data_IF_607543930371
#
_entry.id   IF_607543930371
#
_cell.length_a   1.000
_cell.length_b   1.000
_cell.length_c   1.000
_cell.angle_alpha   90.00
_cell.angle_beta   90.00
_cell.angle_gamma   90.00
#
_symmetry.space_group_name_H-M   'P 1'
#
loop_
_entity.id
_entity.type
_entity.pdbx_description
1 polymer ?
#
# COMPACT_ATOMS: atom_id res chain seq x y z
N UNK A 1 -0.03 14.89 -14.99
CA UNK A 1 -1.17 14.28 -14.84
C UNK A 1 -1.03 13.93 -13.34
N UNK A 2 -1.82 14.16 -12.71
CA UNK A 2 -2.23 14.00 -10.94
C UNK A 2 -2.67 12.75 -10.66
N UNK A 3 -2.62 11.79 -10.30
CA UNK A 3 -2.97 10.78 -9.42
C UNK A 3 -3.55 10.82 -7.99
N UNK A 4 -4.51 10.16 -7.43
CA UNK A 4 -5.19 10.28 -6.13
C UNK A 4 -4.80 8.95 -5.69
N UNK A 5 -4.17 8.14 -4.46
CA UNK A 5 -4.66 7.20 -3.42
C UNK A 5 -5.68 7.26 -2.33
N UNK A 6 -5.76 6.48 -2.11
CA UNK A 6 -7.30 6.35 -0.99
C UNK A 6 -7.00 5.09 -0.93
N UNK A 7 -7.25 4.62 0.74
CA UNK A 7 -7.15 3.32 1.05
C UNK A 7 -8.95 2.74 1.67
N UNK A 8 -9.04 1.53 1.77
CA UNK A 8 -10.77 1.35 2.86
C UNK A 8 -10.21 -0.49 3.62
N UNK A 9 -10.07 -0.03 4.62
CA UNK A 9 -9.61 -1.01 5.99
C UNK A 9 -8.60 -0.82 6.24
N UNK A 10 -8.22 -0.53 7.49
CA UNK A 10 -6.64 -0.56 7.65
C UNK A 10 -5.93 -1.43 7.80
N UNK A 11 -4.43 -1.52 7.58
CA UNK A 11 -3.64 -2.68 7.73
C UNK A 11 -3.53 -3.03 8.94
N UNK A 12 -3.33 -2.47 9.98
CA UNK A 12 -3.63 -2.97 11.65
C UNK A 12 -4.98 -3.35 11.85
N UNK A 13 -6.13 -3.81 11.28
CA UNK A 13 -7.28 -4.44 11.03
C UNK A 13 -7.37 -5.49 10.79
N UNK A 14 -6.12 -6.36 11.04
CA UNK A 14 -5.90 -8.03 10.56
C UNK A 14 -6.93 -8.85 10.49
N UNK A 15 -8.12 -8.51 10.82
CA UNK A 15 -9.51 -9.33 10.76
C UNK A 15 -10.33 -8.78 9.35
N UNK A 16 -10.07 -7.23 8.60
CA UNK A 16 -10.46 -6.92 7.54
C UNK A 16 -10.03 -7.06 6.29
N UNK A 17 -10.44 -7.07 5.33
CA UNK A 17 -9.80 -6.84 4.07
C UNK A 17 -8.86 -5.26 3.84
N UNK A 18 -7.55 -5.20 2.97
CA UNK A 18 -7.22 -3.64 2.76
C UNK A 18 -7.31 -3.73 1.35
N UNK A 19 -7.98 -2.52 0.97
CA UNK A 19 -7.77 -2.30 -0.49
C UNK A 19 -7.75 -0.67 -0.82
N UNK A 20 -6.24 -0.99 -1.62
CA UNK A 20 -5.77 0.45 -1.89
C UNK A 20 -6.04 1.02 -3.89
N UNK A 21 -6.79 2.10 -3.28
CA UNK A 21 -7.05 2.59 -4.92
C UNK A 21 -6.10 3.40 -5.38
N UNK A 22 -5.72 3.65 -6.70
CA UNK A 22 -5.20 4.40 -7.59
C UNK A 22 -6.00 5.04 -7.88
N UNK A 23 -6.63 6.36 -8.23
CA UNK A 23 -7.71 7.10 -9.27
C UNK A 23 -6.65 8.21 -10.35
N UNK A 24 -7.39 8.44 -11.39
CA UNK A 24 -7.38 9.79 -12.12
C UNK A 24 -9.06 9.31 -12.65
N UNK A 25 -8.65 9.72 -14.42
CA UNK A 25 -10.43 8.51 -14.71
C UNK A 25 -10.45 7.53 -14.85
N UNK A 26 -9.34 6.48 -14.86
CA UNK A 26 -9.14 5.02 -14.91
C UNK A 26 -9.19 4.39 -13.32
N UNK A 27 -9.77 3.79 -12.67
CA UNK A 27 -9.62 3.66 -11.42
C UNK A 27 -9.05 2.57 -11.19
N UNK A 28 -7.78 1.61 -10.32
CA UNK A 28 -7.69 0.69 -10.13
C UNK A 28 -7.01 0.32 -8.95
N UNK A 29 -7.84 -1.09 -8.70
CA UNK A 29 -7.12 -1.66 -6.97
C UNK A 29 -6.30 -2.60 -6.63
N UNK A 30 -6.05 -2.22 -5.79
CA UNK A 30 -5.55 -4.12 -5.17
C UNK A 30 -5.98 -4.18 -3.74
N UNK A 31 -5.97 -5.20 -3.54
CA UNK A 31 -6.30 -5.61 -2.54
C UNK A 31 -5.49 -7.05 -1.27
N UNK A 32 -5.32 -6.51 -0.44
CA UNK A 32 -4.72 -7.26 1.04
C UNK A 32 -5.67 -8.04 1.61
N UNK A 33 -5.83 -9.26 1.59
CA UNK A 33 -6.73 -9.93 2.40
C UNK A 33 -6.39 -10.26 3.86
N UNK A 34 -7.51 -9.95 4.69
CA UNK A 34 -6.89 -10.21 6.35
C UNK A 34 -5.94 -11.78 6.30
N UNK A 35 -6.18 -12.49 5.95
CA UNK A 35 -5.20 -13.68 6.32
C UNK A 35 -3.25 -13.22 5.19
N UNK A 36 -3.81 -12.66 4.88
CA UNK A 36 -2.09 -12.20 4.14
C UNK A 36 -1.88 -11.33 5.35
N UNK A 37 -2.57 -10.22 5.53
CA UNK A 37 -2.19 -9.70 6.52
C UNK A 37 -1.81 -9.74 7.72
N UNK A 38 -2.27 -10.84 8.31
CA UNK A 38 -2.20 -11.46 9.69
C UNK A 38 -0.67 -13.07 9.80
N UNK A 39 -0.74 -12.93 8.32
CA UNK A 39 0.65 -14.20 7.91
C UNK A 39 2.24 -12.98 7.82
N UNK A 40 1.72 -11.92 7.32
CA UNK A 40 2.86 -10.96 7.18
C UNK A 40 3.15 -10.09 8.79
N UNK A 41 2.09 -9.82 9.44
CA UNK A 41 2.37 -9.17 11.10
C UNK A 41 2.85 -10.31 11.70
N UNK A 42 2.89 -11.77 11.68
CA UNK A 42 3.18 -12.97 12.43
C UNK A 42 4.50 -13.10 12.01
N UNK A 43 5.19 -12.52 10.71
CA UNK A 43 6.56 -12.31 10.32
C UNK A 43 7.17 -11.29 11.30
N UNK A 44 6.40 -9.94 11.21
CA UNK A 44 7.21 -9.11 12.10
C UNK A 44 7.50 -9.40 13.22
N UNK A 45 6.58 -10.09 13.89
CA UNK A 45 6.81 -10.31 15.53
C UNK A 45 7.32 -10.94 15.34
N UNK A 46 7.48 -12.36 15.30
CA UNK A 46 9.12 -13.07 15.14
C UNK A 46 10.22 -12.51 15.24
N UNK A 47 10.68 -11.40 13.74
CA UNK A 47 11.54 -10.72 14.21
C UNK A 47 11.74 -9.97 15.01
N UNK A 48 11.07 -9.78 16.03
CA UNK A 48 10.91 -8.82 16.82
C UNK A 48 10.79 -7.17 16.31
N UNK A 49 9.95 -7.24 15.06
CA UNK A 49 9.65 -5.85 14.51
C UNK A 49 8.25 -5.46 14.12
N UNK A 50 7.64 -5.75 15.61
CA UNK A 50 6.04 -5.81 14.89
C UNK A 50 5.90 -3.76 15.09
N UNK A 51 6.56 -2.79 15.30
CA UNK A 51 6.33 -1.69 15.10
C UNK A 51 6.08 -1.06 13.84
N UNK A 52 6.68 -2.28 12.54
CA UNK A 52 7.35 -1.80 11.18
C UNK A 52 6.41 -2.35 10.67
N UNK A 53 5.34 -3.43 11.03
CA UNK A 53 4.58 -4.04 10.25
C UNK A 53 3.55 -3.72 9.53
N UNK A 54 3.26 -2.08 10.21
CA UNK A 54 2.21 -1.61 9.39
C UNK A 54 2.64 -0.44 8.12
N UNK A 55 3.30 -0.04 8.67
CA UNK A 55 4.02 0.89 7.39
C UNK A 55 4.73 0.19 6.02
N UNK A 56 5.54 -0.57 6.66
CA UNK A 56 5.98 -1.55 5.35
C UNK A 56 5.44 -2.40 4.49
N UNK A 57 4.34 -2.73 5.25
CA UNK A 57 3.01 -3.75 4.60
C UNK A 57 2.26 -2.40 3.82
N UNK A 58 2.46 -1.43 4.28
CA UNK A 58 1.24 -0.34 3.67
C UNK A 58 1.97 0.40 2.64
N UNK A 59 3.25 0.54 2.08
CA UNK A 59 4.10 1.03 1.39
C UNK A 59 4.40 -0.32 -0.10
N UNK A 60 4.79 -1.31 0.58
CA UNK A 60 4.34 -2.39 -0.07
C UNK A 60 3.35 -2.69 -1.08
N UNK A 61 2.28 -2.40 -0.41
CA UNK A 61 0.86 -2.92 -1.52
C UNK A 61 0.75 -1.30 -2.35
N UNK A 62 1.19 -0.12 -1.74
CA UNK A 62 1.45 1.25 -2.51
C UNK A 62 2.08 0.84 -3.48
N UNK A 63 3.60 0.47 -3.17
CA UNK A 63 4.58 -0.01 -4.77
C UNK A 63 3.73 -1.02 -5.37
N UNK A 64 3.38 -2.43 -5.31
CA UNK A 64 3.07 -3.14 -6.09
C UNK A 64 1.86 -2.55 -6.65
N UNK A 65 0.84 -1.32 -6.22
CA UNK A 65 -0.46 -0.60 -7.18
C UNK A 65 0.33 0.39 -8.08
N UNK A 66 1.54 0.75 -7.60
CA UNK A 66 1.68 1.80 -9.11
C UNK A 66 2.68 1.26 -9.53
N UNK A 67 3.61 0.03 -9.58
CA UNK A 67 4.05 -0.78 -10.73
C UNK A 67 3.27 -1.35 -11.53
N UNK A 68 2.63 -1.88 -11.02
CA UNK A 68 1.18 -2.13 -11.91
C UNK A 68 0.76 -1.32 -12.49
N UNK A 69 0.08 -0.08 -12.32
CA UNK A 69 -0.86 0.69 -12.97
C UNK A 69 -0.57 1.83 -13.23
N UNK A 70 0.42 2.92 -12.33
CA UNK A 70 1.10 4.22 -12.41
C UNK A 70 1.57 4.00 -14.11
N UNK A 71 1.78 5.26 -14.22
CA UNK A 71 2.59 5.59 -16.10
C UNK A 71 3.72 6.53 -15.93
N UNK A 72 3.48 8.71 -15.37
CA UNK A 72 4.12 8.91 -15.13
C UNK A 72 3.12 10.24 -14.44
N UNK A 73 3.52 11.10 -13.63
CA UNK A 73 3.07 12.26 -12.95
C UNK A 73 3.32 11.97 -11.81
N UNK A 74 2.09 12.98 -11.01
CA UNK A 74 2.05 13.11 -9.79
C UNK A 74 1.20 12.18 -8.67
N UNK A 75 1.66 11.67 -7.42
CA UNK A 75 0.61 10.85 -6.67
C UNK A 75 0.42 11.48 -5.36
N UNK A 76 -1.02 12.19 -5.14
CA UNK A 76 -1.55 12.25 -4.04
C UNK A 76 -1.89 11.01 -3.12
N UNK A 77 -1.40 11.15 -1.65
CA UNK A 77 -1.25 9.85 -1.49
C UNK A 77 -2.65 10.48 -0.02
N UNK A 78 -3.66 9.69 0.55
CA UNK A 78 -4.47 10.29 1.29
C UNK A 78 -3.35 10.19 3.22
N UNK A 79 -3.73 11.21 3.81
CA UNK A 79 -2.98 11.01 5.26
C UNK A 79 -3.78 9.76 6.09
N UNK A 80 -3.61 8.85 6.13
CA UNK A 80 -4.50 7.61 6.32
C UNK A 80 -3.40 7.66 7.83
N UNK A 81 -2.43 7.74 7.53
CA UNK A 81 -1.13 7.69 8.70
C UNK A 81 -0.92 9.10 9.09
N UNK A 82 -1.35 9.66 9.83
CA UNK A 82 -0.91 11.33 9.84
C UNK A 82 -0.13 11.26 10.58
N UNK A 83 1.10 12.01 10.49
CA UNK A 83 2.53 12.26 10.32
C UNK A 83 3.98 11.22 10.49
N UNK A 84 3.15 10.40 9.59
CA UNK A 84 4.16 9.51 9.32
C UNK A 84 4.62 9.35 7.45
N UNK A 85 4.37 10.48 6.95
CA UNK A 85 4.27 11.03 5.62
C UNK A 85 5.78 10.81 5.18
N UNK A 86 6.89 11.37 5.96
CA UNK A 86 8.28 11.72 6.05
C UNK A 86 8.70 10.11 5.52
N UNK A 87 7.97 9.01 6.78
CA UNK A 87 8.51 7.59 6.79
C UNK A 87 7.76 7.02 5.63
N UNK A 88 6.59 7.08 5.77
CA UNK A 88 5.87 6.23 3.90
C UNK A 88 7.01 7.15 2.95
N UNK A 89 6.99 8.11 2.90
CA UNK A 89 7.69 8.75 1.38
C UNK A 89 9.53 7.86 1.09
N UNK A 90 10.15 8.13 2.58
CA UNK A 90 11.21 7.06 2.86
C UNK A 90 11.09 5.97 2.32
N UNK A 91 10.22 4.92 3.43
CA UNK A 91 10.47 3.78 2.91
C UNK A 91 10.05 3.27 1.34
N UNK A 92 8.67 4.77 0.40
CA UNK A 92 8.64 4.00 -0.87
C UNK A 92 9.67 4.72 -1.84
N UNK A 93 10.67 5.97 -1.60
CA UNK A 93 12.07 5.25 -2.69
C UNK A 93 13.06 4.81 -2.26
N UNK A 94 13.25 4.09 -1.12
CA UNK A 94 13.67 2.40 -0.81
C UNK A 94 13.43 1.78 -1.63
N UNK A 95 12.33 1.26 -1.57
CA UNK A 95 11.29 0.21 -2.29
C UNK A 95 11.63 0.83 -4.04
N UNK A 96 11.53 2.15 -4.59
CA UNK A 96 11.45 2.44 -5.82
C UNK A 96 12.75 2.69 -6.60
N UNK A 97 13.76 2.56 -5.75
CA UNK A 97 15.09 2.96 -5.93
C UNK A 97 15.53 2.65 -7.46
N UNK A 98 15.34 1.34 -7.90
CA UNK A 98 15.94 0.65 -8.85
C UNK A 98 15.21 0.79 -10.16
N UNK A 99 13.51 1.45 -9.61
CA UNK A 99 12.85 1.80 -11.14
C UNK A 99 13.14 3.33 -12.07
N UNK A 100 12.97 2.55 -13.01
CA UNK A 100 13.43 4.01 -14.24
C UNK A 100 12.32 5.15 -14.17
N UNK A 101 11.34 4.69 -13.17
CA UNK A 101 10.13 5.75 -13.01
C UNK A 101 10.24 6.01 -11.47
N UNK A 102 9.87 7.37 -10.93
CA UNK A 102 10.02 8.03 -9.48
C UNK A 102 9.15 8.41 -9.59
N UNK A 103 7.66 8.32 -8.76
CA UNK A 103 6.45 9.24 -8.96
C UNK A 103 6.65 10.50 -7.83
N UNK A 104 5.92 11.49 -7.95
CA UNK A 104 6.10 12.80 -7.44
C UNK A 104 5.25 12.65 -6.34
N UNK A 105 5.47 12.15 -5.17
CA UNK A 105 4.65 11.94 -4.35
C UNK A 105 4.36 12.73 -3.06
N UNK A 106 3.35 13.54 -2.83
CA UNK A 106 2.40 14.27 -2.30
C UNK A 106 1.72 13.50 -1.14
N UNK A 107 1.12 14.51 0.08
CA UNK A 107 0.19 13.73 0.94
C UNK A 107 -0.58 14.99 0.74
N UNK A 108 -2.34 14.96 1.28
CA UNK A 108 -3.20 15.68 1.05
C UNK A 108 -4.69 14.98 1.70
N UNK A 109 -5.56 15.73 2.50
CA UNK A 109 -6.85 14.99 2.65
C UNK A 109 -7.85 14.82 1.65
N UNK A 110 -7.86 13.69 1.09
CA UNK A 110 -7.91 13.13 -0.08
C UNK A 110 -10.02 13.07 0.33
N UNK A 111 -10.37 14.10 0.09
CA UNK A 111 -12.03 13.77 0.64
C UNK A 111 -13.00 12.69 0.30
N UNK A 112 -14.00 12.16 1.11
CA UNK A 112 -15.04 11.02 0.84
C UNK A 112 -15.43 10.82 -0.58
N UNK A 113 -15.45 12.12 -0.96
CA UNK A 113 -16.12 12.46 -2.25
C UNK A 113 -15.47 11.79 -3.54
N UNK A 114 -14.17 11.56 -3.67
CA UNK A 114 -13.09 11.51 -4.75
C UNK A 114 -13.24 10.04 -5.56
N UNK A 115 -12.58 9.81 -6.34
CA UNK A 115 -13.09 8.65 -7.17
C UNK A 115 -12.20 7.39 -6.49
N UNK A 116 -10.69 8.11 -6.19
CA UNK A 116 -10.29 6.94 -5.47
C UNK A 116 -10.42 6.33 -4.24
N UNK A 117 -11.56 7.22 -3.22
CA UNK A 117 -12.01 6.59 -2.25
C UNK A 117 -13.40 6.04 -2.07
N UNK A 118 -14.05 6.46 -3.38
CA UNK A 118 -15.27 5.55 -3.63
C UNK A 118 -15.21 4.29 -4.18
N UNK A 119 -13.97 4.61 -5.08
CA UNK A 119 -13.75 2.68 -5.66
C UNK A 119 -13.46 1.87 -4.35
N UNK A 120 -12.00 2.66 -3.77
CA UNK A 120 -11.55 1.70 -2.55
C UNK A 120 -12.51 1.36 -1.60
N UNK A 121 -13.72 2.08 -1.02
CA UNK A 121 -14.68 1.57 -0.37
C UNK A 121 -15.45 0.75 -0.93
N UNK A 122 -16.35 0.53 -2.59
CA UNK A 122 -16.96 -0.40 -2.99
C UNK A 122 -16.35 -1.37 -3.31
N UNK A 123 -14.73 -1.72 -3.26
CA UNK A 123 -14.20 -2.94 -3.69
C UNK A 123 -14.13 -3.38 -2.19
N UNK A 124 -13.69 -2.63 -1.57
CA UNK A 124 -13.91 -3.46 0.07
C UNK A 124 -15.07 -3.83 0.71
N UNK A 125 -16.25 -3.17 0.11
CA UNK A 125 -17.72 -3.77 0.37
C UNK A 125 -18.14 -5.41 -0.38
N UNK A 126 -17.07 -4.97 -1.58
CA UNK A 126 -17.28 -6.46 -2.60
C UNK A 126 -18.25 -6.26 -3.75
N UNK A 127 -18.51 -4.93 -3.89
CA UNK A 127 -19.53 -4.53 -4.63
C UNK A 127 -18.75 -4.23 -6.02
N UNK A 128 -17.63 -3.97 -5.60
CA UNK A 128 -16.82 -4.37 -7.16
C UNK A 128 -15.65 -5.32 -6.69
N UNK A 129 -14.94 -6.23 -7.87
CA UNK A 129 -14.37 -7.05 -7.93
C UNK A 129 -12.61 -6.63 -7.80
N UNK A 130 -11.74 -6.72 -7.22
CA UNK A 130 -10.69 -5.90 -7.07
C UNK A 130 -9.81 -6.09 -8.48
N UNK A 131 -9.11 -5.40 -8.93
CA UNK A 131 -8.16 -5.36 -9.93
C UNK A 131 -6.75 -6.80 -9.86
N UNK A 132 -6.48 -6.98 -8.61
CA UNK A 132 -5.65 -8.25 -8.60
C UNK A 132 -5.78 -7.78 -6.89
N UNK A 133 -5.70 -8.94 -6.11
CA UNK A 133 -5.22 -9.36 -4.96
C UNK A 133 -3.39 -9.50 -4.78
N UNK A 134 -3.17 -9.09 -3.62
CA UNK A 134 -1.64 -9.36 -3.28
C UNK A 134 -1.65 -10.59 -2.60
N UNK A 135 -0.86 -11.72 -3.14
CA UNK A 135 -0.18 -12.41 -2.51
C UNK A 135 1.24 -12.24 -1.32
N UNK A 136 0.91 -12.95 -0.15
CA UNK A 136 1.91 -12.52 0.62
C UNK A 136 3.05 -12.43 0.03
N UNK A 137 3.60 -13.61 -0.93
CA UNK A 137 4.99 -13.80 -1.44
C UNK A 137 5.30 -12.16 -1.96
N UNK A 138 4.74 -11.69 -3.01
CA UNK A 138 4.59 -10.39 -3.53
C UNK A 138 5.10 -9.38 -2.61
N UNK A 139 4.66 -9.23 -1.34
CA UNK A 139 4.32 -7.95 -0.81
C UNK A 139 6.05 -8.35 0.25
N UNK A 140 5.98 -9.48 0.83
CA UNK A 140 7.16 -9.82 1.48
C UNK A 140 8.25 -9.39 0.31
N UNK A 141 8.12 -10.02 -0.86
CA UNK A 141 9.51 -9.74 -1.46
C UNK A 141 9.47 -8.20 -2.21
N UNK A 142 8.36 -7.30 -2.13
CA UNK A 142 9.06 -5.77 -2.00
C UNK A 142 9.36 -5.20 -0.52
N UNK A 143 8.70 -6.07 0.60
CA UNK A 143 9.43 -5.26 1.70
C UNK A 143 10.77 -6.17 1.85
N UNK A 144 11.07 -6.76 1.73
CA UNK A 144 13.11 -7.06 1.97
C UNK A 144 13.84 -6.35 0.74
N UNK A 145 13.03 -5.32 -0.44
CA UNK A 145 13.99 -4.40 -0.64
C UNK A 145 14.97 -3.20 0.37
N UNK A 146 14.12 -3.25 0.97
CA UNK A 146 13.81 -2.31 2.46
C UNK A 146 14.99 -3.40 3.26
N UNK A 147 16.28 -2.40 3.82
CA UNK A 147 17.10 -2.68 5.28
C UNK A 147 16.32 -3.40 6.60
N UNK A 148 14.59 -2.95 7.05
CA UNK A 148 14.12 -3.38 7.82
C UNK A 148 13.42 -4.70 6.71
N UNK A 149 13.54 -4.80 6.12
CA UNK A 149 12.87 -5.68 5.22
C UNK A 149 13.73 -7.02 5.11
N UNK A 150 15.16 -6.72 4.68
CA UNK A 150 16.62 -7.89 4.53
C UNK A 150 16.95 -8.34 5.72
N UNK A 151 16.22 -8.11 6.84
CA UNK A 151 16.63 -8.48 8.37
C UNK A 151 15.51 -9.31 8.76
N UNK A 152 14.24 -9.56 7.96
CA UNK A 152 13.06 -10.41 8.40
C UNK A 152 13.55 -11.74 7.72
N UNK A 153 13.83 -12.90 8.76
CA UNK A 153 12.99 -14.18 8.49
C UNK A 153 11.69 -14.67 8.23
N UNK A 154 11.55 -15.11 6.92
CA UNK A 154 10.54 -16.03 6.70
C UNK A 154 10.09 -17.16 7.43
N UNK A 155 11.48 -17.59 7.72
CA UNK A 155 11.26 -19.22 8.61
C UNK A 155 11.25 -19.51 10.09
#
# INVERSE_FOLDING_TARGET
>A
MSYEIDQSGKIEQTNKNTVLCLANYKPKTVMIKAKTKRQIQEIFRRNGQIRNYVLFTFCAGLALLLKKYFKKGCVIIDREYYGKEKVIKNIMLEILRGEKWIPQISFAEIGRKCLAHKHAYLTYSRELTPNCILKKEEILRVIKMTEVGKRLKDT
#
